data_IF_405967730116
#
_entry.id   IF_405967730116
#
_cell.length_a   1.000
_cell.length_b   1.000
_cell.length_c   1.000
_cell.angle_alpha   90.00
_cell.angle_beta   90.00
_cell.angle_gamma   90.00
#
_symmetry.space_group_name_H-M   'P 1'
#
loop_
_entity.id
_entity.type
_entity.pdbx_description
1 polymer ?
#
# COMPACT_ATOMS: atom_id res chain seq x y z
N UNK A 1 13.04 -37.22 -85.08
CA UNK A 1 14.47 -36.78 -84.19
C UNK A 1 14.09 -35.63 -82.72
N UNK A 2 13.76 -36.44 -81.91
CA UNK A 2 12.90 -35.78 -80.64
C UNK A 2 13.79 -35.31 -79.48
N UNK A 3 13.51 -33.93 -79.73
CA UNK A 3 14.04 -33.75 -78.35
C UNK A 3 13.20 -33.61 -77.33
N UNK A 4 14.07 -34.51 -76.06
CA UNK A 4 13.86 -34.60 -74.37
C UNK A 4 13.98 -32.79 -73.73
N UNK A 5 12.59 -32.17 -73.50
CA UNK A 5 13.23 -31.32 -72.56
C UNK A 5 12.92 -31.77 -71.00
N UNK A 6 14.11 -31.28 -70.08
CA UNK A 6 14.44 -31.70 -68.95
C UNK A 6 13.76 -30.57 -68.23
N UNK A 7 12.91 -30.68 -67.35
CA UNK A 7 12.21 -29.82 -66.63
C UNK A 7 12.88 -29.62 -64.87
N UNK A 8 13.34 -29.00 -64.90
CA UNK A 8 14.03 -28.68 -63.48
C UNK A 8 13.18 -28.40 -62.27
N UNK A 9 12.89 -28.99 -61.30
CA UNK A 9 11.69 -28.92 -60.44
C UNK A 9 12.76 -28.03 -59.34
N UNK A 10 12.92 -27.19 -59.33
CA UNK A 10 14.10 -26.34 -57.25
C UNK A 10 12.32 -26.31 -56.13
N UNK A 11 12.63 -26.98 -55.26
CA UNK A 11 11.93 -27.26 -54.41
C UNK A 11 12.76 -26.40 -53.74
N UNK A 12 11.86 -24.81 -53.26
CA UNK A 12 12.13 -23.81 -52.48
C UNK A 12 11.73 -24.24 -51.01
N UNK A 13 12.82 -25.16 -50.05
CA UNK A 13 12.51 -25.17 -48.94
C UNK A 13 12.02 -23.30 -47.97
N UNK A 14 10.91 -23.31 -47.32
CA UNK A 14 10.70 -21.95 -47.13
C UNK A 14 10.90 -22.32 -45.48
N UNK A 15 11.99 -22.26 -44.62
CA UNK A 15 12.02 -22.33 -43.37
C UNK A 15 11.34 -20.96 -42.71
N UNK A 16 10.36 -21.73 -42.00
CA UNK A 16 9.39 -21.20 -40.93
C UNK A 16 10.15 -20.55 -39.81
N UNK A 17 11.29 -19.78 -39.63
CA UNK A 17 11.82 -19.04 -38.52
C UNK A 17 10.68 -18.72 -37.65
N UNK A 18 10.52 -19.93 -36.53
CA UNK A 18 9.10 -19.05 -35.09
C UNK A 18 10.21 -18.58 -34.30
N UNK A 19 9.57 -17.07 -34.33
CA UNK A 19 10.46 -16.27 -33.22
C UNK A 19 9.60 -16.22 -31.78
N UNK A 20 10.35 -17.34 -31.20
CA UNK A 20 10.20 -17.21 -29.77
C UNK A 20 9.98 -16.04 -29.36
N UNK A 21 9.13 -15.48 -28.70
CA UNK A 21 9.56 -14.24 -28.33
C UNK A 21 9.85 -14.62 -26.84
N UNK A 22 10.66 -14.37 -25.73
CA UNK A 22 10.93 -14.74 -24.88
C UNK A 22 9.67 -13.51 -24.26
N UNK A 23 8.47 -14.06 -23.27
CA UNK A 23 8.03 -13.07 -22.19
C UNK A 23 9.15 -12.50 -21.67
N UNK A 24 9.20 -11.58 -21.58
CA UNK A 24 10.34 -10.62 -20.49
C UNK A 24 9.04 -10.36 -19.27
N UNK A 25 9.30 -11.59 -18.55
CA UNK A 25 8.47 -11.22 -17.20
C UNK A 25 8.87 -9.85 -16.51
N UNK A 26 8.13 -8.73 -16.86
CA UNK A 26 7.94 -7.77 -16.15
C UNK A 26 7.91 -7.64 -14.69
N UNK A 27 9.11 -7.65 -13.81
CA UNK A 27 9.35 -7.64 -12.47
C UNK A 27 8.29 -6.74 -12.22
N UNK A 28 7.65 -6.60 -11.63
CA UNK A 28 6.80 -5.35 -11.01
C UNK A 28 7.48 -3.98 -10.02
N UNK A 29 8.15 -3.23 -9.93
CA UNK A 29 8.51 -2.44 -9.57
C UNK A 29 8.10 -2.52 -8.24
N UNK A 30 9.36 -2.94 -7.16
CA UNK A 30 8.95 -2.78 -5.76
C UNK A 30 8.93 -1.70 -4.99
N UNK A 31 7.88 -0.71 -5.30
CA UNK A 31 7.54 0.48 -4.40
C UNK A 31 6.73 0.87 -3.54
N UNK A 32 7.46 1.47 -2.41
CA UNK A 32 6.51 1.53 -1.58
C UNK A 32 6.30 3.24 -1.06
N UNK A 33 4.96 3.52 -0.81
CA UNK A 33 4.97 4.99 -0.35
C UNK A 33 4.43 5.03 0.73
N UNK A 34 5.01 5.47 2.10
CA UNK A 34 4.37 5.84 3.42
C UNK A 34 4.26 7.08 3.40
N UNK A 35 2.28 7.29 4.29
CA UNK A 35 2.37 8.61 4.29
C UNK A 35 1.60 8.55 5.69
N UNK A 36 1.48 9.44 6.55
CA UNK A 36 1.07 9.30 7.59
C UNK A 36 1.46 11.06 8.99
N UNK A 37 1.22 9.95 9.95
CA UNK A 37 1.67 11.21 11.48
C UNK A 37 2.66 10.87 11.95
N UNK A 38 2.42 10.89 13.34
CA UNK A 38 3.93 10.11 14.13
C UNK A 38 4.12 8.48 14.00
N UNK A 39 2.67 8.24 13.62
CA UNK A 39 2.63 6.73 13.97
C UNK A 39 3.61 6.17 12.64
N UNK A 40 3.31 6.67 11.93
CA UNK A 40 4.30 6.83 10.14
C UNK A 40 5.45 6.96 10.30
N UNK A 41 5.76 8.26 11.47
CA UNK A 41 7.44 8.60 11.62
C UNK A 41 7.97 7.66 12.15
N UNK A 42 7.55 6.85 13.39
CA UNK A 42 8.03 5.84 14.03
C UNK A 42 8.27 4.82 13.43
N UNK A 43 7.19 3.77 12.44
CA UNK A 43 6.90 2.69 11.75
C UNK A 43 8.00 3.20 10.81
N UNK A 44 8.32 4.43 10.11
CA UNK A 44 9.38 4.15 8.98
C UNK A 44 10.75 4.03 9.58
N UNK A 45 11.09 4.23 10.62
CA UNK A 45 12.47 4.39 10.88
C UNK A 45 12.86 2.61 10.87
N UNK A 46 11.67 1.10 10.72
CA UNK A 46 11.77 0.16 11.02
C UNK A 46 11.51 -0.33 9.48
N UNK A 47 10.70 0.04 8.53
CA UNK A 47 9.94 -0.53 7.77
C UNK A 47 10.78 -1.29 6.50
N UNK A 48 11.68 -0.18 6.40
CA UNK A 48 12.83 -1.06 5.17
C UNK A 48 13.73 -1.92 5.55
N UNK A 49 13.76 -2.14 6.91
CA UNK A 49 14.83 -3.27 7.64
C UNK A 49 13.88 -4.41 7.12
N UNK A 50 12.26 -4.34 6.94
CA UNK A 50 11.89 -5.79 6.42
C UNK A 50 11.59 -5.98 4.70
N UNK A 51 11.61 -4.91 3.97
CA UNK A 51 11.64 -4.48 2.77
C UNK A 51 12.90 -4.45 1.45
N UNK A 52 13.41 -5.69 2.11
CA UNK A 52 14.72 -5.47 1.32
C UNK A 52 14.81 -5.59 -0.31
N UNK A 53 15.11 -4.94 -1.27
CA UNK A 53 15.10 -4.47 -2.91
C UNK A 53 13.19 -3.91 -3.10
N UNK A 54 13.37 -2.93 -1.87
CA UNK A 54 12.02 -2.06 -2.20
C UNK A 54 12.42 -0.62 -2.31
N UNK A 55 12.36 -0.08 -3.09
CA UNK A 55 12.55 1.44 -3.23
C UNK A 55 11.05 2.38 -2.20
N UNK A 56 11.95 2.42 -0.99
CA UNK A 56 10.63 3.22 -0.54
C UNK A 56 11.00 5.07 -0.12
N UNK A 57 9.66 5.52 0.23
CA UNK A 57 9.56 6.54 0.20
C UNK A 57 8.50 7.22 1.63
N UNK A 58 8.87 7.76 2.23
CA UNK A 58 7.77 8.64 3.43
C UNK A 58 7.38 9.76 3.11
N UNK A 59 6.39 10.12 3.39
CA UNK A 59 5.92 11.05 3.75
C UNK A 59 5.19 11.60 5.17
N UNK A 60 5.61 11.39 6.01
CA UNK A 60 5.26 11.59 7.32
C UNK A 60 5.52 12.91 8.32
N UNK A 61 4.25 13.50 9.38
CA UNK A 61 4.89 14.14 9.96
C UNK A 61 3.96 14.45 11.36
N UNK A 62 4.20 14.55 12.17
CA UNK A 62 4.22 14.66 13.93
C UNK A 62 2.63 15.19 13.67
N UNK A 63 1.34 15.22 14.39
CA UNK A 63 -0.08 15.07 14.50
C UNK A 63 -0.52 15.82 13.12
N UNK A 64 -0.12 15.29 11.65
CA UNK A 64 -0.63 15.25 10.71
C UNK A 64 -2.24 14.34 11.23
N UNK A 65 -3.17 15.10 10.59
CA UNK A 65 -4.43 15.07 10.37
C UNK A 65 -4.90 14.17 8.48
N UNK A 66 -5.74 13.25 8.75
CA UNK A 66 -6.37 12.45 7.79
C UNK A 66 -6.40 13.50 6.40
N UNK A 67 -7.01 14.37 6.68
CA UNK A 67 -7.12 15.56 5.42
C UNK A 67 -5.83 16.02 4.85
N UNK A 68 -4.91 16.31 5.35
CA UNK A 68 -3.37 16.49 5.11
C UNK A 68 -2.88 15.29 3.74
N UNK A 69 -2.76 14.40 4.76
CA UNK A 69 -1.88 13.37 4.09
C UNK A 69 -3.14 12.64 3.03
N UNK A 70 -4.15 12.25 2.94
CA UNK A 70 -4.99 12.27 1.84
C UNK A 70 -4.78 13.53 0.82
N UNK A 71 -4.63 14.32 0.84
CA UNK A 71 -4.19 15.35 -0.02
C UNK A 71 -2.73 15.07 -0.72
N UNK A 72 -1.75 14.72 0.21
CA UNK A 72 -0.69 14.63 -0.20
C UNK A 72 -1.00 13.41 -1.21
N UNK A 73 -1.26 12.24 -0.63
CA UNK A 73 -1.75 11.29 -1.75
C UNK A 73 -1.97 11.04 -3.19
N UNK A 74 -3.38 12.20 -3.03
CA UNK A 74 -3.95 12.39 -3.96
C UNK A 74 -2.88 13.27 -4.81
N UNK A 75 -2.18 14.26 -4.87
CA UNK A 75 -1.90 14.98 -5.61
C UNK A 75 -0.85 14.43 -6.10
N UNK A 76 -0.39 13.32 -5.00
CA UNK A 76 0.94 13.00 -5.91
C UNK A 76 0.30 11.54 -6.64
N UNK A 77 -0.98 11.22 -6.72
CA UNK A 77 -1.40 10.46 -8.03
C UNK A 77 -1.72 11.31 -9.21
N UNK A 78 -2.20 12.10 -8.84
CA UNK A 78 -2.11 13.66 -10.08
C UNK A 78 -1.10 13.79 -10.66
N UNK A 79 -0.01 13.78 -10.15
CA UNK A 79 1.35 13.80 -10.80
C UNK A 79 2.10 12.66 -11.28
N UNK A 80 1.23 11.54 -11.26
CA UNK A 80 1.63 10.57 -11.31
C UNK A 80 3.38 9.38 -11.15
N UNK A 81 2.79 9.85 -9.87
CA UNK A 81 4.45 9.92 -9.06
C UNK A 81 3.92 8.50 -7.72
N UNK A 82 2.53 7.98 -8.03
CA UNK A 82 2.25 7.22 -6.77
C UNK A 82 2.75 5.73 -6.84
N UNK A 83 3.46 5.18 -5.31
CA UNK A 83 4.13 4.29 -6.12
C UNK A 83 3.22 3.29 -5.93
N UNK A 84 3.66 1.69 -6.28
CA UNK A 84 2.69 0.67 -6.27
C UNK A 84 1.86 -0.10 -4.73
N UNK A 85 2.89 0.24 -3.85
CA UNK A 85 1.52 0.18 -2.88
C UNK A 85 1.76 1.45 -1.94
N UNK A 86 1.00 2.05 -1.26
CA UNK A 86 0.61 2.80 -0.45
C UNK A 86 0.28 2.63 0.86
N UNK A 87 1.16 2.43 1.63
CA UNK A 87 0.58 2.53 3.27
C UNK A 87 0.50 4.40 3.76
N UNK A 88 -0.63 3.97 4.65
CA UNK A 88 -0.90 4.98 5.25
C UNK A 88 -1.48 5.02 6.64
N UNK A 89 -0.88 6.03 7.80
CA UNK A 89 -1.39 5.56 9.17
C UNK A 89 -1.49 7.06 9.55
N UNK A 90 -2.60 7.27 9.11
CA UNK A 90 -3.97 8.71 9.40
C UNK A 90 -4.95 8.53 10.43
N UNK A 91 -5.70 9.17 10.94
CA UNK A 91 -7.05 9.29 11.45
C UNK A 91 -6.55 9.41 13.05
N UNK A 92 -5.20 9.17 13.89
CA UNK A 92 -5.03 9.13 15.31
C UNK A 92 -5.51 10.53 15.46
N UNK A 93 -4.85 11.39 14.82
CA UNK A 93 -5.11 13.59 15.64
C UNK A 93 -6.49 13.92 14.79
N UNK A 94 -7.30 13.17 14.67
CA UNK A 94 -8.64 13.96 14.14
C UNK A 94 -9.53 13.40 15.31
N UNK A 95 -10.72 13.94 15.11
CA UNK A 95 -11.62 13.96 15.57
C UNK A 95 -12.42 13.04 15.86
N UNK A 96 -12.15 11.87 15.95
CA UNK A 96 -13.15 10.75 16.46
C UNK A 96 -14.69 10.41 15.75
N UNK A 97 -15.55 11.91 16.11
CA UNK A 97 -16.67 12.12 16.01
C UNK A 97 -16.74 12.34 14.53
N UNK A 98 -16.42 12.66 13.63
CA UNK A 98 -15.91 13.36 12.40
C UNK A 98 -15.58 11.87 11.49
N UNK A 99 -17.04 10.97 11.57
CA UNK A 99 -16.94 9.70 10.90
C UNK A 99 -16.89 9.64 9.49
N UNK A 100 -17.63 10.70 8.75
CA UNK A 100 -18.03 10.54 7.44
C UNK A 100 -16.95 11.64 6.93
N UNK A 101 -16.25 11.98 7.33
CA UNK A 101 -15.07 13.29 6.79
C UNK A 101 -14.26 12.12 6.55
N UNK A 102 -13.49 11.50 7.57
CA UNK A 102 -12.49 10.42 7.44
C UNK A 102 -13.23 9.19 6.45
N UNK A 103 -13.97 8.52 6.69
CA UNK A 103 -14.75 7.64 5.55
C UNK A 103 -14.58 8.16 3.73
N UNK A 104 -14.57 10.07 3.76
CA UNK A 104 -14.56 10.53 2.51
C UNK A 104 -13.29 10.80 1.85
N UNK A 105 -11.84 10.41 3.11
CA UNK A 105 -10.75 10.59 3.16
C UNK A 105 -9.75 9.68 2.28
N UNK A 106 -10.16 8.48 3.49
CA UNK A 106 -10.41 6.96 2.93
C UNK A 106 -10.50 6.67 1.00
N UNK A 107 -11.69 7.58 1.00
CA UNK A 107 -12.55 6.51 -0.06
C UNK A 107 -11.59 7.86 -1.57
N UNK A 108 -11.50 8.75 -0.94
CA UNK A 108 -10.41 9.82 -2.19
C UNK A 108 -9.14 8.75 -2.53
N UNK A 109 -8.44 8.50 -1.43
CA UNK A 109 -7.33 7.88 -1.56
C UNK A 109 -7.36 6.51 -2.23
N UNK A 110 -8.24 5.63 -2.36
CA UNK A 110 -8.51 4.92 -2.73
C UNK A 110 -8.83 4.90 -4.11
N UNK A 111 -9.91 5.58 -4.83
CA UNK A 111 -9.99 6.29 -5.77
C UNK A 111 -8.55 6.95 -6.38
N UNK A 112 -7.86 7.21 -5.53
CA UNK A 112 -6.97 8.02 -6.43
C UNK A 112 -5.51 7.70 -6.71
N UNK A 113 -5.46 6.09 -6.06
CA UNK A 113 -4.60 5.51 -6.42
C UNK A 113 -5.17 4.39 -7.40
N UNK A 114 -6.23 4.08 -7.96
CA UNK A 114 -6.62 3.76 -8.48
C UNK A 114 -6.87 1.72 -8.68
N UNK A 115 -7.08 0.77 -9.72
CA UNK A 115 -7.21 -0.85 -9.40
C UNK A 115 -6.39 -1.07 -9.05
N UNK A 116 -4.89 -0.74 -10.05
CA UNK A 116 -3.45 -1.17 -10.28
C UNK A 116 -2.67 -1.11 -8.90
N UNK A 117 -3.07 -0.30 -8.44
CA UNK A 117 -2.37 0.23 -6.54
C UNK A 117 -3.00 -0.46 -5.75
N UNK A 118 -2.16 -1.23 -4.63
CA UNK A 118 -2.66 -1.81 -3.41
C UNK A 118 -2.33 -0.62 -1.77
N UNK A 119 -3.22 -0.23 -1.45
CA UNK A 119 -3.66 0.71 -0.15
C UNK A 119 -3.93 -0.43 0.82
N UNK A 120 -2.47 -0.12 1.77
CA UNK A 120 -2.85 -0.44 3.04
C UNK A 120 -2.89 0.47 4.08
N UNK A 121 -4.52 0.71 4.69
CA UNK A 121 -4.38 1.95 6.14
C UNK A 121 -4.40 0.75 7.20
N UNK A 122 -3.97 1.50 8.49
CA UNK A 122 -4.02 0.85 9.69
C UNK A 122 -5.13 1.51 10.38
N UNK A 123 -5.56 0.29 11.23
CA UNK A 123 -6.48 0.67 12.36
C UNK A 123 -5.78 1.76 13.35
N UNK A 124 -6.52 2.60 13.93
CA UNK A 124 -6.48 3.31 15.08
C UNK A 124 -6.55 2.64 16.54
N UNK A 125 -5.18 2.84 17.09
CA UNK A 125 -5.74 2.22 18.75
C UNK A 125 -4.68 3.28 19.51
N UNK A 126 -6.13 3.77 19.86
CA UNK A 126 -5.75 5.83 20.75
C UNK A 126 -6.67 5.85 22.16
N UNK A 127 -6.61 5.85 23.03
CA UNK A 127 -7.90 5.83 24.20
C UNK A 127 -8.52 7.18 23.64
N UNK A 128 -9.91 7.32 24.25
CA UNK A 128 -10.95 7.93 23.71
C UNK A 128 -10.54 9.57 23.78
N UNK A 129 -11.13 10.44 22.98
CA UNK A 129 -10.39 11.25 22.15
C UNK A 129 -11.85 12.17 23.17
N UNK A 130 -11.95 12.89 23.83
CA UNK A 130 -13.90 13.69 24.32
C UNK A 130 -14.35 12.49 24.81
N UNK A 131 -14.17 11.18 25.26
CA UNK A 131 -15.07 10.40 25.60
C UNK A 131 -15.76 9.03 24.42
N UNK A 132 -15.32 9.80 23.22
CA UNK A 132 -15.59 9.55 21.81
C UNK A 132 -14.47 8.39 21.60
N UNK A 133 -14.51 6.93 21.16
CA UNK A 133 -13.57 6.04 20.83
C UNK A 133 -13.51 5.72 19.13
N UNK A 134 -11.71 5.51 18.55
CA UNK A 134 -12.28 5.46 17.34
C UNK A 134 -12.71 3.89 16.88
N UNK A 135 -13.35 3.53 17.72
CA UNK A 135 -14.23 2.41 16.76
C UNK A 135 -14.88 2.89 15.81
N UNK A 136 -15.61 4.19 15.51
CA UNK A 136 -16.11 4.46 14.28
C UNK A 136 -15.36 4.32 13.13
N UNK A 137 -13.98 5.24 13.09
CA UNK A 137 -13.28 5.25 12.08
C UNK A 137 -12.73 3.69 11.84
N UNK A 138 -12.16 3.08 12.76
CA UNK A 138 -12.03 1.24 12.14
C UNK A 138 -12.97 0.61 11.59
N UNK A 139 -14.32 0.95 12.22
CA UNK A 139 -15.70 0.46 11.35
C UNK A 139 -15.75 0.60 9.82
N UNK A 140 -15.35 2.31 9.52
CA UNK A 140 -15.56 2.63 7.96
C UNK A 140 -13.88 1.72 7.51
N UNK A 141 -13.04 1.38 8.24
CA UNK A 141 -12.04 1.07 7.50
C UNK A 141 -12.28 -0.81 7.10
N UNK A 142 -12.66 -1.09 7.67
CA UNK A 142 -13.10 -2.81 7.80
C UNK A 142 -14.36 -2.59 6.29
N UNK A 143 -15.28 -1.78 6.84
CA UNK A 143 -16.14 -1.53 5.56
C UNK A 143 -15.91 -1.51 4.32
N UNK A 144 -15.12 -0.70 3.93
CA UNK A 144 -14.20 -0.08 2.96
C UNK A 144 -13.70 -1.60 2.50
N UNK A 145 -12.73 -1.99 3.50
CA UNK A 145 -11.62 -2.92 2.68
C UNK A 145 -12.59 -3.97 1.88
N UNK A 146 -13.96 -4.34 2.81
CA UNK A 146 -14.88 -4.76 2.03
C UNK A 146 -15.01 -4.90 0.45
N UNK A 147 -15.27 -3.56 0.30
CA UNK A 147 -15.78 -2.97 -1.10
C UNK A 147 -14.68 -2.55 -2.14
N UNK A 148 -13.99 -2.63 -1.51
CA UNK A 148 -12.43 -2.09 -2.72
C UNK A 148 -11.51 -3.32 -2.62
N UNK A 149 -11.41 -3.49 -3.67
CA UNK A 149 -10.30 -5.02 -3.57
C UNK A 149 -9.05 -4.58 -3.91
N UNK A 150 -8.41 -3.30 -3.68
CA UNK A 150 -7.50 -2.33 -3.70
C UNK A 150 -6.78 -2.00 -2.51
N UNK A 151 -7.98 -2.14 -1.28
CA UNK A 151 -7.54 -1.35 -0.06
C UNK A 151 -7.57 -2.44 0.87
N UNK A 152 -6.38 -2.50 1.80
CA UNK A 152 -6.39 -3.76 2.81
C UNK A 152 -6.18 -2.81 4.06
N UNK A 153 -6.30 -3.86 5.69
CA UNK A 153 -6.93 -3.36 6.93
C UNK A 153 -5.57 -3.54 7.19
N UNK A 154 -4.52 -3.07 7.51
CA UNK A 154 -3.90 -3.31 8.84
C UNK A 154 -4.60 -3.46 10.44
N UNK A 155 -4.74 -4.39 11.23
CA UNK A 155 -5.26 -4.25 11.97
C UNK A 155 -4.60 -4.34 13.33
N UNK A 156 -3.62 -2.87 12.95
CA UNK A 156 -3.00 -2.04 14.11
C UNK A 156 -3.16 -2.26 15.55
N UNK A 157 -4.94 -2.33 15.91
CA UNK A 157 -5.56 -1.78 16.83
C UNK A 157 -5.69 -3.03 18.11
N UNK A 158 -6.04 -4.27 16.78
CA UNK A 158 -6.27 -5.76 17.21
C UNK A 158 -4.69 -5.92 18.24
N UNK A 159 -3.65 -5.91 17.55
CA UNK A 159 -2.35 -6.06 17.49
C UNK A 159 -1.97 -5.31 19.32
N UNK A 160 -2.04 -3.90 19.28
CA UNK A 160 -2.27 -3.36 20.29
C UNK A 160 -2.70 -3.56 21.22
N UNK A 161 -3.92 -4.16 21.20
CA UNK A 161 -4.62 -4.53 22.46
C UNK A 161 -4.51 -5.94 23.09
N UNK A 162 -3.46 -6.96 21.87
CA UNK A 162 -2.66 -7.89 22.87
C UNK A 162 -1.74 -7.99 23.13
N UNK A 163 -0.75 -6.56 23.29
CA UNK A 163 0.35 -6.12 24.01
C UNK A 163 0.55 -4.66 24.35
N UNK A 164 0.21 -4.43 25.70
CA UNK A 164 -0.48 -3.51 26.32
C UNK A 164 1.13 -3.18 26.42
N UNK A 165 2.27 -3.75 26.49
CA UNK A 165 3.42 -3.68 27.05
C UNK A 165 4.52 -2.94 25.85
N UNK A 166 3.89 -2.86 24.45
CA UNK A 166 4.78 -2.24 23.17
C UNK A 166 4.09 -0.39 23.44
N UNK A 167 3.44 0.09 23.99
CA UNK A 167 3.15 1.27 24.65
C UNK A 167 3.59 1.79 25.86
N UNK A 168 4.33 3.82 25.46
CA UNK A 168 4.56 4.11 26.27
C UNK A 168 3.03 4.61 27.26
N UNK A 169 3.14 6.10 28.56
CA UNK A 169 2.17 6.12 29.33
C UNK A 169 1.07 6.83 28.60
N UNK A 170 1.34 7.19 27.27
CA UNK A 170 0.39 8.07 26.54
C UNK A 170 -1.06 6.59 25.86
N UNK A 171 -0.61 5.27 25.59
CA UNK A 171 -1.52 4.72 25.12
C UNK A 171 -1.17 4.69 23.75
N UNK A 172 -0.76 5.59 23.17
CA UNK A 172 -0.97 6.08 21.30
C UNK A 172 0.52 5.33 20.79
N UNK A 173 1.93 5.89 21.23
CA UNK A 173 2.92 5.99 20.65
C UNK A 173 4.02 4.67 21.50
N UNK A 174 3.82 3.85 20.52
CA UNK A 174 4.77 2.38 20.64
C UNK A 174 6.07 2.77 20.82
N UNK A 175 6.32 1.98 22.03
CA UNK A 175 7.88 1.73 22.16
C UNK A 175 8.72 1.45 20.80
N UNK A 176 10.03 1.16 21.01
CA UNK A 176 11.18 0.90 20.06
C UNK A 176 10.53 -0.90 19.87
N UNK A 177 10.12 -1.64 21.08
CA UNK A 177 9.36 -3.32 20.08
C UNK A 177 8.07 -2.85 19.57
N UNK A 178 7.42 -1.97 20.04
CA UNK A 178 5.79 -2.01 19.11
C UNK A 178 6.22 -1.51 17.99
N UNK A 179 7.05 -0.51 17.93
CA UNK A 179 7.09 -0.08 16.53
C UNK A 179 7.85 -1.34 15.25
N UNK A 180 8.73 -1.66 15.52
CA UNK A 180 9.32 -2.99 15.07
C UNK A 180 8.39 -3.81 15.03
N UNK A 181 7.54 -4.29 16.23
CA UNK A 181 6.16 -5.41 15.84
C UNK A 181 5.06 -4.65 14.81
N UNK A 182 4.97 -3.35 14.41
CA UNK A 182 4.16 -2.49 13.63
C UNK A 182 4.76 -2.76 12.48
N UNK A 183 6.12 -2.00 12.21
CA UNK A 183 7.08 -2.60 10.86
C UNK A 183 6.78 -3.78 10.50
N UNK A 184 7.00 -4.98 11.33
CA UNK A 184 7.07 -6.26 10.67
C UNK A 184 5.46 -6.80 10.47
N UNK A 185 4.75 -6.55 11.16
CA UNK A 185 3.22 -6.58 10.63
C UNK A 185 2.60 -6.28 8.96
N UNK A 186 2.95 -5.17 9.03
CA UNK A 186 2.82 -3.90 7.75
C UNK A 186 3.35 -4.99 6.48
N UNK A 187 5.06 -4.90 6.33
CA UNK A 187 6.07 -5.70 5.73
C UNK A 187 5.59 -7.09 4.85
N UNK A 188 4.28 -7.77 5.89
CA UNK A 188 4.08 -8.73 5.49
C UNK A 188 2.58 -7.74 4.78
N UNK A 189 1.95 -7.42 4.40
CA UNK A 189 0.73 -6.73 3.79
C UNK A 189 1.04 -6.28 2.71
N UNK A 190 2.43 -5.72 2.78
CA UNK A 190 3.14 -4.91 1.43
C UNK A 190 3.99 -5.69 0.99
N UNK A 191 4.39 -7.15 1.00
CA UNK A 191 4.79 -8.30 0.30
C UNK A 191 4.09 -9.23 -0.87
N UNK A 192 2.37 -8.82 0.20
CA UNK A 192 1.56 -9.77 -0.55
C UNK A 192 0.76 -9.08 -1.63
N UNK A 193 0.62 -7.50 -1.65
CA UNK A 193 0.38 -6.84 -2.39
C UNK A 193 1.21 -6.77 -3.89
#
# INVERSE_FOLDING_TARGET
>A
MGARSKILFVLVLIGCAVLVQGASGRTTARTLYLDGDSLAVGTGWYLPSYLHGWTFRANAAVSRHASEGALAIEERAHERLLERVVVVDLGTNDDPSAVSGFRSYVQGVVKAAGPSRCVIWSTINRPPYNGISYTGYNAVLASLDAKYRNLHVFDWAALARAHPEWFGADGVHPTNAGYRARAAGLSRLVKSC
#
